data_IF_197205447622
#
_entry.id   IF_197205447622
#
_cell.length_a   1.000
_cell.length_b   1.000
_cell.length_c   1.000
_cell.angle_alpha   90.00
_cell.angle_beta   90.00
_cell.angle_gamma   90.00
#
_symmetry.space_group_name_H-M   'P 1'
#
loop_
_entity.id
_entity.type
_entity.pdbx_description
1 polymer ?
#
# COMPACT_ATOMS: atom_id res chain seq x y z
N UNK A 1 2.50 13.18 24.51
CA UNK A 1 4.49 13.25 25.09
C UNK A 1 4.58 13.98 23.85
N UNK A 2 5.50 14.92 24.27
CA UNK A 2 6.82 15.41 22.83
C UNK A 2 7.44 14.40 22.54
N UNK A 3 7.30 15.07 21.08
CA UNK A 3 8.19 14.04 20.11
C UNK A 3 9.46 14.48 20.17
N UNK A 4 10.25 14.13 20.65
CA UNK A 4 11.72 14.17 20.83
C UNK A 4 12.11 14.41 19.38
N UNK A 5 13.37 15.26 19.68
CA UNK A 5 14.24 16.20 18.64
C UNK A 5 15.06 15.38 18.12
N UNK A 6 15.90 13.98 18.69
CA UNK A 6 16.21 13.12 17.74
C UNK A 6 14.72 11.90 16.83
N UNK A 7 13.69 11.86 17.73
CA UNK A 7 12.96 11.09 16.89
C UNK A 7 12.36 11.65 15.42
N UNK A 8 12.34 13.25 15.62
CA UNK A 8 12.10 14.14 14.46
C UNK A 8 13.10 13.75 13.21
N UNK A 9 14.40 14.23 13.91
CA UNK A 9 15.65 14.04 13.13
C UNK A 9 15.92 12.53 12.08
N UNK A 10 15.14 11.33 13.05
CA UNK A 10 15.08 10.53 12.54
C UNK A 10 13.78 9.45 10.97
N UNK A 11 12.58 10.73 11.83
CA UNK A 11 11.59 10.08 11.10
C UNK A 11 11.87 10.82 10.06
N UNK A 12 12.27 11.96 9.73
CA UNK A 12 12.41 12.72 8.90
C UNK A 12 13.71 12.58 7.52
N UNK A 13 14.63 11.70 8.39
CA UNK A 13 15.95 11.43 7.21
C UNK A 13 15.30 10.17 6.24
N UNK A 14 14.76 9.58 7.72
CA UNK A 14 13.79 8.15 6.98
C UNK A 14 12.80 8.49 6.23
N UNK A 15 11.75 9.54 6.06
CA UNK A 15 11.14 9.80 4.60
C UNK A 15 11.61 10.47 3.77
N UNK A 16 12.69 10.94 3.64
CA UNK A 16 13.89 11.18 2.05
C UNK A 16 14.17 10.04 1.84
N UNK A 17 14.59 8.82 2.59
CA UNK A 17 14.90 7.57 2.13
C UNK A 17 14.30 6.97 1.87
N UNK A 18 12.84 7.21 2.06
CA UNK A 18 11.95 6.49 1.25
C UNK A 18 11.20 6.75 -0.07
N UNK A 19 11.59 7.63 -0.56
CA UNK A 19 11.12 8.17 -1.69
C UNK A 19 12.46 7.71 -2.91
N UNK A 20 13.83 7.79 -2.10
CA UNK A 20 14.83 7.45 -2.96
C UNK A 20 14.81 5.85 -3.29
N UNK A 21 14.34 5.37 -2.33
CA UNK A 21 14.20 3.75 -2.09
C UNK A 21 13.21 3.37 -3.06
N UNK A 22 12.06 3.68 -3.23
CA UNK A 22 10.85 3.83 -3.97
C UNK A 22 11.09 3.82 -5.49
N UNK A 23 12.19 5.23 -5.79
CA UNK A 23 12.38 5.42 -7.09
C UNK A 23 13.67 4.63 -7.84
N UNK A 24 14.91 4.02 -6.76
CA UNK A 24 16.56 3.73 -7.53
C UNK A 24 16.52 2.23 -6.68
N UNK A 25 15.99 1.79 -5.57
CA UNK A 25 16.66 0.40 -4.98
C UNK A 25 15.31 -0.26 -4.78
N UNK A 26 14.13 0.40 -4.74
CA UNK A 26 13.31 -1.09 -4.74
C UNK A 26 13.53 -1.79 -2.92
N UNK A 27 14.27 -1.66 -1.82
CA UNK A 27 14.41 -2.45 -0.81
C UNK A 27 13.05 -3.03 -0.31
N UNK A 28 11.71 -2.52 -1.26
CA UNK A 28 10.63 -2.80 0.23
C UNK A 28 10.71 -2.05 0.99
N UNK A 29 11.75 -1.11 1.29
CA UNK A 29 11.44 -0.29 2.64
C UNK A 29 10.63 1.02 2.74
N UNK A 30 10.06 1.18 1.46
CA UNK A 30 9.12 2.38 0.47
C UNK A 30 7.38 1.55 0.45
N UNK A 31 7.38 0.79 1.63
CA UNK A 31 6.23 0.36 1.58
C UNK A 31 5.44 0.52 3.15
N UNK A 32 4.21 1.04 3.17
CA UNK A 32 3.49 1.80 4.13
C UNK A 32 3.63 0.80 5.50
N UNK A 33 3.42 -0.73 5.39
CA UNK A 33 3.89 -1.00 6.16
C UNK A 33 5.13 -1.03 7.62
N UNK A 34 6.21 -1.45 6.39
CA UNK A 34 7.39 -0.46 6.97
C UNK A 34 7.92 0.38 7.41
N UNK A 35 7.07 1.76 6.75
CA UNK A 35 6.83 3.23 7.16
C UNK A 35 6.52 3.15 8.46
N UNK A 36 5.55 2.52 9.12
CA UNK A 36 4.86 2.30 10.55
C UNK A 36 5.46 1.43 11.40
N UNK A 37 5.93 0.12 10.58
CA UNK A 37 6.95 -0.30 11.80
C UNK A 37 8.07 0.14 11.68
N UNK A 38 8.85 1.31 11.30
CA UNK A 38 10.16 1.75 11.78
C UNK A 38 9.91 3.62 12.70
N UNK A 39 8.90 3.79 12.50
CA UNK A 39 8.45 5.38 12.76
C UNK A 39 7.11 4.20 14.21
N UNK A 40 7.19 3.31 14.49
CA UNK A 40 6.24 2.87 15.58
C UNK A 40 7.72 2.21 16.89
N UNK A 41 8.82 1.61 15.54
CA UNK A 41 9.94 1.72 16.82
C UNK A 41 10.58 2.90 17.35
N UNK A 42 10.96 3.70 16.42
CA UNK A 42 11.45 5.46 16.84
C UNK A 42 9.83 6.04 17.82
N UNK A 43 8.89 5.85 17.59
CA UNK A 43 8.08 6.68 18.91
C UNK A 43 7.65 5.09 20.10
N UNK A 44 8.18 3.65 20.02
CA UNK A 44 8.44 3.55 21.27
C UNK A 44 7.04 2.42 20.93
N UNK A 45 6.20 2.19 20.16
CA UNK A 45 4.79 2.01 20.15
C UNK A 45 4.58 0.67 18.94
N UNK A 46 5.34 -0.38 18.68
CA UNK A 46 5.32 -0.73 17.29
C UNK A 46 3.56 -1.58 17.05
N UNK A 47 3.19 -1.35 17.81
CA UNK A 47 1.96 -2.42 17.57
C UNK A 47 0.89 -1.28 16.62
N UNK A 48 0.77 -0.27 17.47
CA UNK A 48 0.10 0.78 16.90
C UNK A 48 0.55 1.17 15.23
N UNK A 49 2.26 1.17 15.13
CA UNK A 49 2.86 1.31 14.05
C UNK A 49 2.33 0.27 13.09
N UNK A 50 2.26 -1.06 13.34
CA UNK A 50 2.30 -1.85 12.82
C UNK A 50 0.39 -1.79 11.92
N UNK A 51 -0.26 -1.28 13.00
CA UNK A 51 -1.44 -1.21 12.64
C UNK A 51 -2.04 -0.12 11.38
N UNK A 52 -1.15 1.17 11.91
CA UNK A 52 -0.98 2.44 11.09
C UNK A 52 -0.89 1.74 9.82
N UNK A 53 0.71 1.45 9.62
CA UNK A 53 1.17 1.20 8.48
C UNK A 53 0.48 0.16 7.95
N UNK A 54 -0.12 -1.19 8.35
CA UNK A 54 -0.80 -2.41 7.85
C UNK A 54 -2.21 -1.82 7.13
N UNK A 55 -3.29 -1.09 7.88
CA UNK A 55 -4.21 0.03 7.23
C UNK A 55 -3.83 1.08 6.23
N UNK A 56 -2.86 1.66 5.97
CA UNK A 56 -2.39 2.22 4.76
C UNK A 56 -1.79 1.33 4.08
N UNK A 57 -1.43 0.31 3.59
CA UNK A 57 -1.01 -0.42 2.59
C UNK A 57 -1.75 -0.95 2.55
N UNK A 58 -3.08 -1.08 2.89
CA UNK A 58 -4.16 -2.03 2.48
C UNK A 58 -5.11 -0.83 1.34
N UNK A 59 -5.02 0.09 2.06
CA UNK A 59 -5.78 0.95 1.32
C UNK A 59 -4.61 2.38 0.26
N UNK A 60 -4.04 2.01 -0.19
CA UNK A 60 -3.26 2.23 -1.02
C UNK A 60 -2.81 1.28 -2.38
N UNK A 61 -3.57 0.15 -2.00
CA UNK A 61 -3.69 -1.15 -2.52
C UNK A 61 -4.44 -0.65 -4.05
N UNK A 62 -3.44 -1.06 -5.53
CA UNK A 62 -4.00 -0.64 -6.58
C UNK A 62 -3.84 1.01 -7.20
N UNK A 63 -3.17 1.69 -5.99
CA UNK A 63 -2.83 3.15 -6.22
C UNK A 63 -1.73 3.22 -6.43
N UNK A 64 -1.42 2.89 -8.28
CA UNK A 64 0.10 3.49 -8.73
C UNK A 64 0.29 4.73 -9.66
N UNK A 65 1.48 5.20 -10.32
CA UNK A 65 1.65 6.31 -11.19
C UNK A 65 1.86 5.60 -12.47
N UNK A 66 0.75 6.15 -13.30
CA UNK A 66 0.33 5.62 -14.25
C UNK A 66 0.59 7.19 -15.43
N UNK A 67 1.69 7.01 -16.73
CA UNK A 67 1.97 8.25 -17.34
C UNK A 67 2.34 9.36 -16.91
N UNK A 68 3.39 9.21 -16.01
CA UNK A 68 3.45 9.90 -14.84
C UNK A 68 2.76 10.82 -13.84
N UNK A 69 1.77 10.25 -13.53
CA UNK A 69 0.49 10.82 -12.96
C UNK A 69 1.57 10.66 -11.70
N UNK A 70 1.62 11.77 -10.29
CA UNK A 70 1.78 11.74 -9.53
C UNK A 70 0.54 10.65 -8.33
N UNK A 71 1.15 9.73 -7.14
CA UNK A 71 0.44 8.94 -6.53
C UNK A 71 0.10 9.54 -4.96
N UNK A 72 -0.73 9.22 -4.50
CA UNK A 72 -1.07 9.09 -3.05
C UNK A 72 0.33 8.87 -2.07
N UNK A 73 0.79 9.72 -0.99
CA UNK A 73 2.02 9.55 -0.51
C UNK A 73 1.99 8.78 0.45
N UNK A 74 1.37 7.25 0.68
CA UNK A 74 0.46 6.38 1.86
C UNK A 74 2.52 6.39 2.92
N UNK A 75 3.45 6.17 1.99
CA UNK A 75 4.74 6.17 3.19
C UNK A 75 4.75 7.39 4.02
N UNK A 76 4.84 8.42 3.60
CA UNK A 76 4.84 10.02 4.26
C UNK A 76 3.37 9.57 5.62
N UNK A 77 2.67 10.08 4.92
CA UNK A 77 1.17 9.84 5.40
C UNK A 77 1.25 8.66 6.61
N UNK A 78 1.99 7.84 6.66
CA UNK A 78 2.04 6.42 7.81
C UNK A 78 3.15 6.75 8.35
N UNK A 79 3.95 7.77 8.06
CA UNK A 79 5.07 8.34 9.32
C UNK A 79 4.61 9.30 10.22
N UNK A 80 3.85 10.13 9.93
CA UNK A 80 3.07 11.09 10.19
C UNK A 80 2.21 10.53 11.25
N UNK A 81 1.06 10.19 10.72
CA UNK A 81 -0.06 9.47 11.28
C UNK A 81 0.09 8.60 12.72
N UNK A 82 1.59 7.43 12.28
CA UNK A 82 2.04 6.82 13.66
C UNK A 82 2.71 7.58 14.50
N UNK A 83 3.62 8.79 14.39
CA UNK A 83 3.95 9.64 15.27
C UNK A 83 3.47 10.58 15.84
N UNK A 84 1.86 10.93 15.56
CA UNK A 84 0.95 11.87 15.85
C UNK A 84 -0.09 10.71 16.85
N UNK A 85 -0.46 9.93 16.35
CA UNK A 85 -1.24 9.03 17.15
C UNK A 85 -0.55 8.58 18.12
N UNK A 86 0.66 7.94 18.30
CA UNK A 86 1.15 7.45 19.54
C UNK A 86 1.37 9.12 20.66
N UNK A 87 1.79 10.03 20.00
CA UNK A 87 2.32 11.13 20.59
C UNK A 87 0.72 11.69 21.14
N UNK A 88 0.14 10.99 20.78
CA UNK A 88 -1.28 12.19 21.53
C UNK A 88 -2.74 11.15 22.20
N UNK A 89 -2.38 9.43 21.87
CA UNK A 89 -2.75 8.52 22.43
C UNK A 89 -4.05 8.69 21.86
N UNK A 90 -3.87 9.06 19.95
CA UNK A 90 -5.63 8.37 19.45
C UNK A 90 -5.48 7.01 18.68
N UNK A 91 -6.64 6.67 18.70
CA UNK A 91 -6.53 4.64 18.14
C UNK A 91 -5.89 4.74 16.91
N UNK A 92 -5.28 3.99 16.23
CA UNK A 92 -4.72 3.58 15.27
C UNK A 92 -5.64 3.69 13.93
N UNK A 93 -6.44 3.46 14.20
CA UNK A 93 -7.47 3.39 13.18
C UNK A 93 -8.10 4.35 12.77
N UNK A 94 -8.77 5.63 14.14
CA UNK A 94 -9.01 6.79 13.92
C UNK A 94 -7.56 7.53 12.89
N UNK A 95 -6.50 7.24 13.51
CA UNK A 95 -5.09 8.08 12.92
C UNK A 95 -5.25 7.72 11.45
N UNK A 96 -5.60 6.48 11.11
CA UNK A 96 -5.36 5.80 9.42
C UNK A 96 -6.23 7.46 8.63
N UNK A 97 -7.53 7.55 9.37
CA UNK A 97 -8.80 8.32 8.44
C UNK A 97 -8.30 9.53 8.56
N UNK A 98 -8.45 10.32 9.80
CA UNK A 98 -7.61 11.69 10.04
C UNK A 98 -6.72 12.16 9.94
N UNK A 99 -5.34 11.18 10.09
CA UNK A 99 -4.08 12.16 9.46
C UNK A 99 -2.90 11.42 8.12
N UNK A 100 -3.55 9.87 8.09
CA UNK A 100 -2.54 9.39 7.55
C UNK A 100 -2.60 9.80 5.93
N UNK A 101 -4.51 9.61 5.74
CA UNK A 101 -5.06 9.79 4.31
C UNK A 101 -4.90 11.14 3.70
N UNK A 102 -5.44 12.21 4.60
CA UNK A 102 -5.53 13.45 3.99
C UNK A 102 -4.21 14.21 4.23
N UNK A 103 -3.36 13.63 4.81
CA UNK A 103 -1.58 14.12 4.77
C UNK A 103 -0.89 13.87 3.56
N UNK A 104 -1.20 11.64 3.36
CA UNK A 104 -0.67 11.09 2.17
C UNK A 104 -1.52 12.29 0.72
N UNK A 105 -2.21 12.52 0.46
CA UNK A 105 -2.76 13.34 -0.79
C UNK A 105 -2.46 14.86 -0.43
N UNK A 106 -2.46 15.52 0.83
CA UNK A 106 -1.29 16.61 0.41
C UNK A 106 -0.17 16.93 -0.11
N UNK A 107 0.68 15.41 0.44
CA UNK A 107 2.10 15.15 -0.03
C UNK A 107 1.66 14.86 -1.69
N UNK A 108 0.97 14.84 -2.45
CA UNK A 108 1.13 14.85 -3.40
C UNK A 108 1.52 16.39 -4.48
N UNK A 109 0.85 17.28 -3.73
CA UNK A 109 1.41 18.82 -4.14
C UNK A 109 3.17 19.13 -4.16
N UNK A 110 3.37 18.50 -2.91
CA UNK A 110 5.10 18.28 -2.89
C UNK A 110 5.46 17.29 -3.95
N UNK A 111 4.67 16.15 -3.91
CA UNK A 111 5.35 15.22 -5.10
C UNK A 111 5.64 16.23 -6.59
N UNK A 112 4.37 17.41 -6.97
CA UNK A 112 4.76 17.53 -7.90
C UNK A 112 5.52 18.61 -8.29
N UNK A 113 5.90 19.29 -6.98
CA UNK A 113 6.94 20.29 -7.09
C UNK A 113 8.36 19.70 -7.43
N UNK A 114 8.28 18.39 -6.53
CA UNK A 114 9.71 17.70 -6.72
C UNK A 114 10.06 17.03 -8.09
N UNK A 115 8.83 16.92 -8.85
CA UNK A 115 9.28 16.79 -10.44
C UNK A 115 9.18 17.93 -11.05
N UNK A 116 8.66 19.16 -10.61
CA UNK A 116 9.08 20.65 -11.45
C UNK A 116 10.45 20.69 -11.34
N UNK A 117 10.72 20.72 -9.89
CA UNK A 117 12.16 20.97 -9.85
C UNK A 117 13.40 20.24 -10.65
N UNK A 118 12.88 19.07 -10.79
CA UNK A 118 14.10 18.03 -11.21
C UNK A 118 13.92 17.82 -12.55
N UNK A 119 13.05 18.34 -13.48
CA UNK A 119 12.93 19.30 -14.87
C UNK A 119 14.50 20.09 -14.69
N UNK A 120 15.02 20.90 -13.97
CA UNK A 120 15.57 21.80 -13.99
C UNK A 120 17.04 20.82 -14.20
N UNK A 121 17.23 19.91 -13.59
CA UNK A 121 18.57 18.96 -13.46
C UNK A 121 18.25 17.84 -14.94
N UNK A 122 17.34 17.98 -15.80
CA UNK A 122 17.34 17.00 -16.29
C UNK A 122 17.76 17.75 -17.94
N UNK A 123 17.60 19.63 -17.58
CA UNK A 123 18.21 20.34 -19.01
C UNK A 123 19.37 20.47 -18.32
N UNK A 124 19.56 20.43 -17.73
CA UNK A 124 21.81 20.58 -17.42
C UNK A 124 22.19 18.93 -17.77
N UNK A 125 21.65 17.55 -17.55
CA UNK A 125 22.06 16.73 -18.45
C UNK A 125 22.23 16.80 -19.61
N UNK A 126 20.85 17.31 -20.38
CA UNK A 126 20.89 17.54 -21.56
C UNK A 126 21.74 18.03 -22.29
N UNK A 127 22.63 19.54 -21.44
CA UNK A 127 23.64 20.38 -21.88
C UNK A 127 25.12 19.07 -21.70
N UNK A 128 25.07 18.62 -20.79
CA UNK A 128 26.05 17.96 -20.82
C UNK A 128 26.22 16.44 -21.81
N UNK A 129 25.36 15.73 -22.28
CA UNK A 129 24.83 15.21 -23.31
C UNK A 129 26.06 15.65 -24.62
N UNK A 130 25.48 16.74 -24.39
CA UNK A 130 26.30 17.96 -25.94
C UNK A 130 27.77 17.43 -25.61
N UNK A 131 27.85 17.84 -24.78
CA UNK A 131 29.22 18.14 -24.43
C UNK A 131 30.10 16.49 -24.29
N UNK A 132 29.42 15.86 -24.41
CA UNK A 132 30.23 14.13 -24.10
C UNK A 132 30.84 14.05 -22.73
N UNK A 133 30.09 14.94 -21.66
CA UNK A 133 30.89 15.17 -20.13
C UNK A 133 29.83 14.09 -19.38
N UNK A 134 30.71 12.62 -19.42
CA UNK A 134 29.71 11.59 -18.67
C UNK A 134 29.79 11.87 -17.13
N UNK A 135 30.82 12.40 -16.16
CA UNK A 135 31.24 12.71 -15.41
C UNK A 135 30.12 14.32 -14.80
N UNK A 136 29.85 14.80 -15.28
CA UNK A 136 28.79 15.88 -15.51
C UNK A 136 27.46 15.15 -15.33
N UNK A 137 27.24 14.30 -16.24
CA UNK A 137 25.83 13.32 -16.46
C UNK A 137 25.47 12.97 -15.17
N UNK A 138 26.33 11.95 -15.00
CA UNK A 138 26.71 11.11 -13.12
C UNK A 138 26.23 12.11 -12.07
N UNK A 139 26.95 12.99 -12.16
CA UNK A 139 26.71 14.45 -10.57
C UNK A 139 25.53 14.95 -10.85
N UNK A 140 24.87 15.14 -12.58
CA UNK A 140 23.35 16.05 -12.01
C UNK A 140 22.30 14.97 -12.20
N UNK A 141 22.67 13.49 -12.25
CA UNK A 141 21.56 12.26 -11.97
C UNK A 141 21.62 12.48 -10.66
N UNK A 142 22.45 11.93 -10.24
CA UNK A 142 22.71 12.10 -8.69
C UNK A 142 22.17 13.01 -7.73
N UNK A 143 22.18 14.41 -8.58
CA UNK A 143 21.85 15.72 -7.56
C UNK A 143 20.33 15.52 -8.18
N UNK A 144 19.70 15.02 -9.21
CA UNK A 144 18.23 15.00 -9.43
C UNK A 144 17.62 13.85 -7.92
N UNK A 145 18.41 13.45 -7.30
CA UNK A 145 17.88 12.90 -6.19
C UNK A 145 17.27 13.80 -5.18
N UNK A 146 18.20 15.04 -4.87
CA UNK A 146 17.80 16.12 -3.63
C UNK A 146 16.28 16.67 -3.49
N UNK A 147 15.75 16.95 -4.78
CA UNK A 147 14.72 17.83 -5.18
C UNK A 147 13.73 16.50 -4.25
N UNK A 148 13.60 15.38 -4.85
CA UNK A 148 12.65 14.08 -3.93
C UNK A 148 12.73 13.62 -2.71
N UNK A 149 14.19 13.96 -2.40
CA UNK A 149 14.26 13.25 -1.09
C UNK A 149 13.76 14.72 -0.09
N UNK A 150 14.21 16.07 -0.62
CA UNK A 150 13.55 17.18 0.24
C UNK A 150 12.02 17.28 0.04
N UNK A 151 11.67 17.25 -0.90
CA UNK A 151 9.75 17.32 -0.70
C UNK A 151 9.10 16.43 -0.15
N UNK A 152 10.13 14.96 0.76
CA UNK A 152 9.02 14.73 1.75
C UNK A 152 10.21 15.14 3.23
N UNK A 153 10.78 15.38 3.21
CA UNK A 153 12.00 15.80 4.41
C UNK A 153 11.56 16.89 5.13
N UNK A 154 10.95 18.06 3.94
CA UNK A 154 10.68 19.34 4.27
C UNK A 154 9.53 19.29 4.97
N UNK A 155 8.20 18.78 4.32
CA UNK A 155 6.50 18.21 4.96
C UNK A 155 6.62 17.55 5.98
N UNK A 156 7.46 16.67 6.21
CA UNK A 156 7.52 15.54 7.11
C UNK A 156 7.87 16.48 8.42
N UNK A 157 9.47 17.08 8.38
CA UNK A 157 9.84 17.73 9.34
C UNK A 157 9.02 18.71 9.27
N UNK A 158 8.84 19.81 9.05
CA UNK A 158 7.67 20.94 9.54
C UNK A 158 6.28 20.47 10.09
N UNK A 159 5.60 19.17 10.15
CA UNK A 159 4.67 18.66 10.33
C UNK A 159 5.26 18.12 11.84
N UNK A 160 6.38 17.12 12.35
CA UNK A 160 6.89 16.55 13.11
C UNK A 160 7.54 18.08 13.88
N UNK A 161 7.54 19.38 13.79
CA UNK A 161 8.51 20.14 14.64
C UNK A 161 6.89 21.17 15.11
N UNK A 162 5.89 21.49 13.92
CA UNK A 162 5.26 22.61 14.42
C UNK A 162 3.67 21.71 14.55
N UNK A 163 3.29 20.80 14.29
CA UNK A 163 2.40 20.02 14.10
C UNK A 163 1.41 19.21 15.02
N UNK A 164 2.23 19.60 16.14
CA UNK A 164 2.01 18.65 17.33
C UNK A 164 0.79 19.70 18.42
N UNK A 165 1.24 21.26 18.34
CA UNK A 165 0.10 21.73 18.95
C UNK A 165 -1.35 21.85 18.29
N UNK A 166 -1.01 21.62 17.03
CA UNK A 166 -2.54 21.45 15.78
C UNK A 166 -3.06 20.16 16.10
N UNK A 167 -2.19 18.97 16.37
CA UNK A 167 -2.74 17.85 16.18
C UNK A 167 -3.57 17.45 17.47
N UNK A 168 -2.75 17.96 18.74
CA UNK A 168 -3.18 17.69 19.96
C UNK A 168 -5.12 18.56 20.13
N UNK A 169 -4.97 19.56 19.85
CA UNK A 169 -6.08 20.05 19.67
C UNK A 169 -7.13 19.66 18.80
N UNK A 170 -6.77 18.98 17.67
CA UNK A 170 -7.85 18.39 16.66
C UNK A 170 -8.38 16.89 17.56
N UNK A 171 -7.59 15.93 18.51
CA UNK A 171 -7.23 14.89 18.86
C UNK A 171 -8.61 15.57 20.35
N UNK A 172 -8.15 16.21 21.19
CA UNK A 172 -8.76 16.69 21.88
C UNK A 172 -10.45 17.55 21.48
N UNK A 173 -10.37 17.57 20.64
CA UNK A 173 -12.24 18.28 20.04
C UNK A 173 -12.96 16.85 19.57
N UNK A 174 -11.91 15.97 19.11
CA UNK A 174 -12.48 14.65 17.98
C UNK A 174 -12.29 13.57 19.67
N UNK A 175 -11.90 13.87 20.83
CA UNK A 175 -12.51 12.66 21.93
C UNK A 175 -12.91 13.46 22.80
N UNK A 176 -13.40 14.64 22.74
CA UNK A 176 -14.62 15.05 23.70
C UNK A 176 -15.69 16.06 22.87
N UNK A 177 -15.58 16.85 22.76
CA UNK A 177 -17.08 17.75 21.79
C UNK A 177 -17.56 17.25 20.91
N UNK A 178 -16.96 16.79 19.98
CA UNK A 178 -17.04 15.57 18.55
C UNK A 178 -16.78 14.95 18.33
N UNK A 179 -17.44 13.97 19.66
CA UNK A 179 -17.23 11.98 19.70
C UNK A 179 -17.40 11.71 18.54
N UNK A 180 -18.89 12.00 17.96
CA UNK A 180 -19.29 11.95 16.62
C UNK A 180 -18.62 11.47 15.69
N UNK A 181 -17.77 12.67 15.56
CA UNK A 181 -17.12 12.59 14.18
C UNK A 181 -15.76 11.48 14.35
N UNK A 182 -15.06 11.56 15.80
CA UNK A 182 -14.05 10.44 15.84
C UNK A 182 -14.63 9.09 16.07
N UNK A 183 -15.47 9.07 16.35
CA UNK A 183 -16.27 7.56 15.95
C UNK A 183 -16.47 7.33 14.63
N UNK A 184 -16.85 8.14 13.57
CA UNK A 184 -17.38 8.11 12.34
C UNK A 184 -16.17 7.82 11.89
N UNK A 185 -14.79 9.04 12.12
CA UNK A 185 -13.58 8.79 11.25
C UNK A 185 -13.10 7.49 11.33
N UNK A 186 -13.51 6.91 12.86
CA UNK A 186 -12.59 5.30 13.21
C UNK A 186 -13.11 4.40 12.61
N UNK A 187 -14.93 4.41 11.89
CA UNK A 187 -15.58 3.60 11.17
C UNK A 187 -15.11 3.63 10.14
N UNK A 188 -15.12 4.64 9.57
CA UNK A 188 -14.72 5.27 8.24
C UNK A 188 -13.12 4.53 7.89
N UNK A 189 -12.05 4.66 9.11
CA UNK A 189 -10.47 4.14 9.02
C UNK A 189 -10.94 2.49 8.84
N UNK A 190 -11.55 2.03 9.63
CA UNK A 190 -11.88 0.76 9.20
C UNK A 190 -12.00 0.52 8.23
N UNK A 191 -13.29 0.80 7.00
CA UNK A 191 -13.84 0.59 5.71
C UNK A 191 -12.82 1.16 4.26
N UNK A 192 -11.59 2.12 4.58
CA UNK A 192 -10.30 2.75 4.21
C UNK A 192 -9.87 0.99 3.00
N UNK A 193 -9.83 -0.10 3.85
CA UNK A 193 -8.94 -1.08 2.72
C UNK A 193 -10.05 -1.58 1.46
N UNK A 194 -11.47 -1.60 1.67
CA UNK A 194 -12.29 -2.00 0.57
C UNK A 194 -12.09 -1.13 -0.21
N UNK A 195 -11.33 0.23 -0.46
CA UNK A 195 -11.42 1.42 -1.36
C UNK A 195 -10.20 0.58 -2.33
N UNK A 196 -9.27 0.10 -1.46
CA UNK A 196 -7.90 -0.27 -2.12
C UNK A 196 -8.32 -1.20 -2.96
N UNK A 197 -9.16 -2.13 -2.30
CA UNK A 197 -9.29 -3.31 -2.99
C UNK A 197 -10.30 -3.04 -4.26
N UNK A 198 -11.38 -2.31 -4.24
CA UNK A 198 -11.92 -1.78 -5.53
C UNK A 198 -11.34 -1.66 -6.26
N UNK A 199 -10.31 -0.67 -6.31
CA UNK A 199 -9.29 0.04 -7.12
C UNK A 199 -8.86 -1.25 -7.91
N UNK A 200 -7.82 -2.08 -6.95
CA UNK A 200 -7.34 -2.96 -7.72
C UNK A 200 -7.72 -3.85 -8.78
N UNK A 201 -9.25 -4.42 -8.07
CA UNK A 201 -10.16 -5.26 -9.14
C UNK A 201 -10.78 -4.47 -10.43
N UNK A 202 -10.82 -3.06 -10.05
CA UNK A 202 -11.01 -2.50 -11.64
C UNK A 202 -9.81 -2.82 -12.79
N UNK A 203 -8.32 -2.42 -11.96
CA UNK A 203 -7.29 -3.06 -12.79
C UNK A 203 -7.27 -4.21 -13.34
N UNK A 204 -7.95 -5.57 -13.06
CA UNK A 204 -7.76 -6.59 -12.86
C UNK A 204 -8.76 -7.16 -14.06
N UNK A 205 -8.90 -7.45 -15.13
CA UNK A 205 -9.58 -8.58 -16.23
C UNK A 205 -10.66 -9.36 -15.22
N UNK A 206 -11.34 -8.54 -13.98
CA UNK A 206 -12.52 -9.43 -13.46
C UNK A 206 -13.74 -9.64 -14.44
N UNK A 207 -14.52 -9.08 -15.28
CA UNK A 207 -14.89 -9.45 -16.12
C UNK A 207 -14.88 -10.47 -16.77
N UNK A 208 -13.58 -10.85 -17.18
CA UNK A 208 -13.15 -12.16 -17.88
C UNK A 208 -13.03 -13.21 -17.48
N UNK A 209 -12.76 -13.25 -16.00
CA UNK A 209 -12.20 -13.78 -15.30
C UNK A 209 -13.32 -14.12 -14.00
N UNK A 210 -14.56 -13.75 -14.00
CA UNK A 210 -14.93 -13.69 -12.68
C UNK A 210 -15.55 -15.02 -11.81
N UNK A 211 -15.50 -15.95 -12.67
CA UNK A 211 -15.73 -17.02 -11.83
C UNK A 211 -14.71 -17.77 -10.54
N UNK A 212 -13.31 -17.10 -11.07
CA UNK A 212 -12.30 -17.08 -10.03
C UNK A 212 -11.77 -16.20 -8.89
N UNK A 213 -12.56 -15.15 -9.53
CA UNK A 213 -13.17 -14.26 -8.16
C UNK A 213 -13.88 -14.71 -6.93
N UNK A 214 -15.16 -15.18 -7.92
CA UNK A 214 -16.21 -15.86 -6.73
C UNK A 214 -15.66 -17.07 -6.06
N UNK A 215 -15.05 -18.06 -6.80
CA UNK A 215 -14.57 -19.07 -6.64
C UNK A 215 -13.20 -18.90 -5.27
N UNK A 216 -12.51 -18.36 -5.54
CA UNK A 216 -11.27 -17.94 -4.67
C UNK A 216 -12.24 -16.60 -3.34
N UNK A 217 -13.18 -16.06 -3.29
CA UNK A 217 -13.94 -15.63 -2.09
C UNK A 217 -14.68 -16.87 -1.46
N UNK A 218 -15.01 -17.72 -2.11
CA UNK A 218 -15.77 -18.70 -1.16
C UNK A 218 -15.06 -19.52 -0.47
N UNK A 219 -14.03 -19.82 -1.37
CA UNK A 219 -13.14 -21.10 -0.33
C UNK A 219 -11.75 -19.77 0.44
N UNK A 220 -11.59 -18.58 0.69
CA UNK A 220 -11.32 -18.14 1.41
C UNK A 220 -12.70 -17.94 2.69
N UNK A 221 -13.68 -17.51 2.45
CA UNK A 221 -14.75 -17.43 3.51
C UNK A 221 -15.24 -18.70 4.20
N UNK A 222 -15.22 -19.97 3.78
CA UNK A 222 -15.62 -21.24 4.04
C UNK A 222 -13.88 -21.44 4.99
N UNK A 223 -13.07 -21.26 4.98
CA UNK A 223 -11.49 -21.31 5.90
C UNK A 223 -11.53 -20.66 6.74
N UNK A 224 -11.49 -19.54 6.37
CA UNK A 224 -12.12 -18.46 7.65
C UNK A 224 -12.89 -18.69 8.72
N UNK A 225 -14.24 -18.97 8.39
CA UNK A 225 -15.21 -19.02 9.16
C UNK A 225 -14.55 -20.52 10.13
N UNK A 226 -14.20 -21.63 9.74
CA UNK A 226 -14.06 -22.82 9.80
C UNK A 226 -12.47 -22.71 10.60
N UNK A 227 -11.82 -21.94 10.41
CA UNK A 227 -10.15 -21.47 11.28
C UNK A 227 -10.74 -20.90 12.89
N UNK A 228 -12.07 -19.68 12.48
CA UNK A 228 -12.50 -18.75 13.30
C UNK A 228 -13.17 -19.68 14.58
N UNK A 229 -13.79 -20.76 14.12
CA UNK A 229 -14.53 -21.86 14.97
C UNK A 229 -13.64 -22.34 15.85
N UNK A 230 -12.41 -23.07 15.00
CA UNK A 230 -11.73 -23.76 16.17
C UNK A 230 -10.50 -22.60 16.73
N UNK A 231 -10.52 -21.98 16.17
CA UNK A 231 -9.79 -20.94 17.21
C UNK A 231 -10.66 -20.11 18.82
N UNK A 232 -11.84 -19.95 18.59
CA UNK A 232 -12.62 -19.77 19.99
C UNK A 232 -13.08 -20.67 20.22
N UNK A 233 -13.47 -22.35 19.90
CA UNK A 233 -13.32 -23.41 20.72
C UNK A 233 -12.12 -23.55 21.59
N UNK A 234 -10.59 -23.84 20.51
CA UNK A 234 -9.34 -23.60 21.31
C UNK A 234 -9.39 -22.65 22.60
N UNK A 235 -9.77 -21.96 22.50
CA UNK A 235 -9.69 -20.33 23.85
C UNK A 235 -10.78 -21.46 24.72
N UNK A 236 -11.86 -21.05 24.07
CA UNK A 236 -13.14 -22.26 25.15
C UNK A 236 -12.37 -23.34 26.17
N UNK A 237 -11.43 -24.04 25.67
CA UNK A 237 -11.19 -25.13 26.27
C UNK A 237 -9.54 -24.67 27.04
N UNK A 238 -9.27 -23.89 26.91
CA UNK A 238 -7.86 -22.82 27.60
C UNK A 238 -8.38 -22.55 28.86
N UNK A 239 -9.88 -22.24 28.67
CA UNK A 239 -9.96 -21.56 29.88
C UNK A 239 -10.70 -22.37 30.60
N UNK A 240 -11.27 -23.82 30.33
CA UNK A 240 -11.59 -24.54 31.16
C UNK A 240 -10.20 -26.12 31.39
N UNK A 241 -9.43 -25.95 30.97
CA UNK A 241 -8.17 -26.83 31.19
C UNK A 241 -7.07 -25.94 31.02
N UNK A 242 -6.35 -25.69 32.12
CA UNK A 242 -5.01 -25.39 32.84
C UNK A 242 -3.80 -25.93 32.12
N UNK A 243 -3.75 -27.26 31.74
CA UNK A 243 -2.96 -28.31 31.00
C UNK A 243 -3.33 -27.84 29.23
N UNK A 244 -4.37 -27.43 28.70
CA UNK A 244 -4.75 -27.20 27.22
C UNK A 244 -3.82 -25.87 26.80
N UNK A 245 -2.31 -26.12 26.48
CA UNK A 245 -1.85 -24.64 26.61
C UNK A 245 -1.35 -24.82 24.54
N UNK A 246 -1.70 -25.13 23.70
CA UNK A 246 -2.05 -25.09 22.55
C UNK A 246 -2.74 -24.21 21.84
N UNK A 247 -2.32 -23.09 21.50
CA UNK A 247 -2.67 -21.90 20.54
C UNK A 247 -2.93 -22.06 19.40
N UNK A 248 -4.49 -22.44 18.16
CA UNK A 248 -4.53 -22.24 17.22
C UNK A 248 -4.51 -21.18 16.76
N UNK A 249 -3.77 -21.51 15.72
CA UNK A 249 -3.10 -19.73 14.51
C UNK A 249 -4.65 -20.19 13.73
N UNK A 250 -4.77 -18.78 13.55
CA UNK A 250 -6.07 -18.15 12.75
C UNK A 250 -5.22 -18.60 11.15
N UNK A 251 -6.12 -18.75 9.99
CA UNK A 251 -6.22 -18.97 8.85
C UNK A 251 -4.77 -18.19 8.25
N UNK A 252 -3.89 -18.28 7.53
CA UNK A 252 -2.74 -17.45 6.86
C UNK A 252 -3.18 -17.01 6.10
N UNK A 253 -3.49 -15.55 5.59
CA UNK A 253 -3.48 -15.19 3.89
C UNK A 253 -2.95 -15.67 3.07
N UNK A 254 -1.48 -15.84 3.56
CA UNK A 254 -0.31 -15.98 2.48
C UNK A 254 -0.93 -17.41 1.92
N UNK A 255 -1.39 -18.53 2.82
CA UNK A 255 -1.70 -20.29 2.35
C UNK A 255 -2.92 -19.71 1.55
N UNK A 256 -3.64 -19.13 1.96
CA UNK A 256 -5.20 -18.75 0.57
C UNK A 256 -4.42 -18.20 -0.78
N UNK A 257 -3.50 -17.10 -0.70
CA UNK A 257 -2.98 -16.67 -1.98
C UNK A 257 -2.27 -17.94 -2.51
N UNK A 258 -1.45 -18.74 -2.06
CA UNK A 258 -0.59 -19.76 -2.69
C UNK A 258 -1.35 -21.10 -3.33
N UNK A 259 -3.16 -20.93 -2.45
CA UNK A 259 -3.72 -22.21 -2.86
C UNK A 259 -4.18 -21.66 -4.25
N UNK A 260 -5.16 -19.74 -4.14
CA UNK A 260 -4.73 -19.03 -5.77
C UNK A 260 -3.93 -19.58 -6.30
N UNK A 261 -2.67 -19.08 -6.16
CA UNK A 261 -2.05 -19.08 -7.18
C UNK A 261 -1.82 -20.89 -7.62
N UNK A 262 -1.78 -21.52 -6.78
CA UNK A 262 -1.53 -22.89 -7.50
C UNK A 262 -3.09 -23.35 -8.62
N UNK A 263 -4.51 -23.26 -8.19
CA UNK A 263 -5.48 -23.14 -9.03
C UNK A 263 -5.56 -22.29 -10.53
N UNK A 264 -4.44 -21.22 -10.02
CA UNK A 264 -4.40 -20.29 -11.31
C UNK A 264 -3.03 -20.34 -12.48
N UNK A 265 -2.05 -21.54 -11.31
CA UNK A 265 -0.88 -22.03 -12.24
C UNK A 265 -1.76 -23.00 -13.20
N UNK A 266 -2.63 -24.19 -12.34
CA UNK A 266 -3.25 -25.07 -13.19
C UNK A 266 -4.26 -24.86 -14.40
N UNK A 267 -5.09 -23.50 -14.12
CA UNK A 267 -5.83 -23.41 -14.88
C UNK A 267 -4.68 -23.14 -16.27
N UNK A 268 -4.02 -22.01 -16.14
CA UNK A 268 -3.10 -21.46 -17.00
C UNK A 268 -2.50 -22.66 -17.82
N UNK A 269 -1.98 -23.29 -17.28
CA UNK A 269 -1.26 -25.02 -17.96
C UNK A 269 -2.65 -25.30 -18.11
N UNK A 270 -3.32 -25.55 -18.19
CA UNK A 270 -4.85 -26.26 -18.71
C UNK A 270 -5.11 -25.49 -19.93
N UNK A 271 -5.54 -24.32 -20.14
CA UNK A 271 -5.47 -22.93 -21.32
C UNK A 271 -4.69 -23.19 -22.32
N UNK A 272 -2.79 -23.04 -22.02
CA UNK A 272 -1.82 -23.28 -22.99
C UNK A 272 -1.49 -24.45 -23.91
N UNK A 273 -2.46 -25.67 -22.92
CA UNK A 273 -2.08 -26.99 -23.18
C UNK A 273 -3.17 -27.26 -24.43
N UNK A 274 -4.72 -26.63 -24.04
CA UNK A 274 -5.65 -26.55 -25.12
C UNK A 274 -5.58 -25.57 -26.02
N UNK A 275 -4.77 -24.73 -25.96
CA UNK A 275 -4.43 -24.01 -27.33
C UNK A 275 -3.14 -24.69 -28.20
N UNK A 276 -2.23 -25.50 -27.91
CA UNK A 276 -1.22 -25.52 -28.48
C UNK A 276 -1.23 -27.22 -29.30
N UNK A 277 -2.11 -27.73 -28.90
CA UNK A 277 -2.80 -29.07 -29.53
C UNK A 277 -3.67 -28.99 -30.34
N UNK A 278 -3.75 -28.44 -32.01
CA UNK A 278 -3.97 -28.24 -32.60
C UNK A 278 -3.36 -29.34 -33.82
N UNK A 279 -3.52 -30.47 -33.87
CA UNK A 279 -3.34 -31.30 -35.19
C UNK A 279 -3.35 -32.65 -34.49
N UNK A 280 -4.24 -33.26 -34.23
CA UNK A 280 -4.20 -34.96 -34.94
C UNK A 280 -5.99 -35.65 -34.74
N UNK A 281 -6.37 -36.12 -35.57
CA UNK A 281 -7.61 -37.26 -35.49
C UNK A 281 -9.12 -36.26 -35.30
N UNK A 282 -9.66 -36.46 -36.32
CA UNK A 282 -11.22 -35.81 -36.37
C UNK A 282 -12.38 -37.15 -36.16
N UNK A 283 -13.56 -36.01 -35.85
CA UNK A 283 -14.65 -36.14 -36.67
C UNK A 283 -15.43 -35.19 -36.44
N UNK A 284 -16.15 -35.15 -37.13
CA UNK A 284 -17.26 -33.49 -38.22
C UNK A 284 -17.90 -33.70 -37.00
N UNK A 285 -18.51 -32.15 -36.31
CA UNK A 285 -19.73 -31.54 -36.61
C UNK A 285 -19.44 -29.88 -36.58
N UNK A 286 -20.20 -29.19 -37.56
CA UNK A 286 -19.97 -27.85 -37.57
C UNK A 286 -20.79 -27.19 -36.81
N UNK A 287 -20.17 -25.95 -36.69
CA UNK A 287 -20.77 -24.15 -36.28
C UNK A 287 -19.41 -23.67 -36.59
N UNK A 288 -20.27 -22.59 -37.69
CA UNK A 288 -19.43 -21.46 -38.00
C UNK A 288 -18.20 -20.67 -37.46
N UNK A 289 -17.28 -20.84 -37.90
CA UNK A 289 -15.80 -19.52 -37.66
C UNK A 289 -16.38 -18.66 -37.68
N UNK A 290 -16.64 -17.78 -36.89
CA UNK A 290 -15.79 -16.16 -37.06
C UNK A 290 -14.73 -15.98 -36.66
N UNK A 291 -14.21 -16.09 -37.49
CA UNK A 291 -12.20 -16.02 -37.18
C UNK A 291 -12.20 -14.63 -37.23
N UNK A 292 -12.02 -13.74 -35.99
CA UNK A 292 -11.02 -12.67 -35.73
C UNK A 292 -10.42 -13.78 -34.51
N UNK A 293 -9.05 -13.81 -34.96
CA UNK A 293 -7.63 -13.96 -33.97
C UNK A 293 -7.41 -12.76 -33.81
N UNK A 294 -8.20 -12.04 -32.35
CA UNK A 294 -7.51 -10.75 -31.85
C UNK A 294 -6.69 -11.53 -30.98
N UNK A 295 -4.98 -11.96 -31.03
CA UNK A 295 -4.39 -11.20 -30.44
C UNK A 295 -3.99 -10.56 -29.27
N UNK A 296 -3.96 -10.84 -27.78
CA UNK A 296 -4.16 -10.26 -26.80
C UNK A 296 -3.27 -8.32 -27.26
N UNK A 297 -3.96 -7.72 -27.87
CA UNK A 297 -3.21 -6.60 -28.11
C UNK A 297 -4.46 -5.79 -27.00
N UNK A 298 -3.83 -5.58 -25.94
CA UNK A 298 -4.52 -4.50 -24.43
C UNK A 298 -4.74 -3.36 -26.35
N UNK A 299 -6.09 -3.12 -27.01
CA UNK A 299 -6.62 -2.01 -27.18
C UNK A 299 -6.73 -0.69 -26.25
N UNK A 300 -5.87 0.46 -26.39
CA UNK A 300 -5.81 1.27 -25.86
C UNK A 300 -7.67 2.14 -26.15
N UNK A 301 -8.18 1.61 -25.39
CA UNK A 301 -9.34 2.47 -25.88
C UNK A 301 -10.08 3.39 -24.74
N UNK A 302 -9.02 4.01 -24.87
CA UNK A 302 -9.33 5.78 -23.95
C UNK A 302 -10.57 5.87 -24.06
N UNK A 303 -11.42 6.09 -22.95
CA UNK A 303 -12.22 7.19 -22.92
C UNK A 303 -12.86 6.97 -21.16
#
# INVERSE_FOLDING_TARGET
>A
MQIAWWQIALLTLYAGYQILDELQIYSSLSAPVFAGLFSGIVMGDMKAGLIIGGAMQLTVLGVGTFGGASKIDANSGTILATAFSISTGMKPEAAVAALAVPVASLMIETDILARFANTFFAHRIDKKVDQMDYKGIERYFLAGALPWALSRMIPVGLALTFGGGLVTKVVGVLNGSWKWLGDGLTVAGAVLPAVGFAILLRYLPVKKHFPYLILGFMITTLFTVTFTDIQTLGTGLTAASKAFTTSFNGLSMLAIALIGFALAAISYKQSASNNGGGSAGGTKAAVKQDSSADEGEITDDEL
#
